data_IF_049005441416
#
_entry.id   IF_049005441416
#
_cell.length_a   1.000
_cell.length_b   1.000
_cell.length_c   1.000
_cell.angle_alpha   90.00
_cell.angle_beta   90.00
_cell.angle_gamma   90.00
#
_symmetry.space_group_name_H-M   'P 1'
#
loop_
_entity.id
_entity.type
_entity.pdbx_description
1 polymer ?
#
# COMPACT_ATOMS: atom_id res chain seq x y z
N UNK A 1 7.92 11.66 0.68
CA UNK A 1 7.58 10.49 -0.13
C UNK A 1 7.84 10.21 -1.06
N UNK A 2 7.54 10.90 -2.19
CA UNK A 2 8.02 10.75 -3.77
C UNK A 2 9.82 10.37 -3.55
N UNK A 3 10.55 11.23 -2.95
CA UNK A 3 11.57 11.08 -2.63
C UNK A 3 12.17 9.46 -2.62
N UNK A 4 11.72 9.24 -1.86
CA UNK A 4 11.84 7.59 -1.21
C UNK A 4 11.89 6.61 -2.17
N UNK A 5 10.57 6.76 -2.78
CA UNK A 5 10.39 5.97 -3.91
C UNK A 5 10.98 5.80 -5.36
N UNK A 6 11.63 6.78 -5.85
CA UNK A 6 12.78 7.11 -6.50
C UNK A 6 13.86 6.72 -6.84
N UNK A 7 14.47 7.01 -5.04
CA UNK A 7 15.92 6.24 -4.19
C UNK A 7 15.72 4.87 -4.56
N UNK A 8 14.55 3.95 -3.99
CA UNK A 8 14.43 2.81 -3.91
C UNK A 8 14.20 2.06 -5.29
N UNK A 9 13.61 2.55 -6.33
CA UNK A 9 13.70 1.91 -7.79
C UNK A 9 14.86 2.40 -8.10
N UNK A 10 15.64 3.63 -8.36
CA UNK A 10 16.78 3.86 -8.67
C UNK A 10 18.31 2.75 -8.70
N UNK A 11 18.07 2.95 -6.42
CA UNK A 11 18.98 1.39 -6.34
C UNK A 11 18.57 -0.01 -6.78
N UNK A 12 17.50 0.07 -6.71
CA UNK A 12 16.93 -1.74 -7.31
C UNK A 12 17.10 -1.70 -8.96
N UNK A 13 16.87 -0.50 -9.58
CA UNK A 13 18.02 -0.57 -11.02
C UNK A 13 18.81 -0.59 -11.24
N UNK A 14 19.98 0.46 -10.39
CA UNK A 14 21.29 -0.42 -10.64
C UNK A 14 21.66 -1.88 -10.10
N UNK A 15 20.86 -2.16 -8.77
CA UNK A 15 21.51 -3.18 -8.17
C UNK A 15 21.09 -4.30 -9.28
N UNK A 16 19.88 -4.88 -10.19
CA UNK A 16 19.59 -5.73 -10.99
C UNK A 16 20.56 -5.23 -12.22
N UNK A 17 20.42 -4.37 -13.03
CA UNK A 17 21.76 -4.46 -13.92
C UNK A 17 22.85 -4.29 -13.28
N UNK A 18 23.60 -4.15 -12.41
CA UNK A 18 24.67 -4.71 -11.81
C UNK A 18 24.55 -6.49 -12.18
N UNK A 19 23.75 -7.02 -11.61
CA UNK A 19 23.37 -8.52 -11.41
C UNK A 19 23.06 -8.66 -12.77
N UNK A 20 22.56 -8.17 -13.60
CA UNK A 20 22.34 -8.92 -14.97
C UNK A 20 23.89 -8.94 -15.73
N UNK A 21 24.40 -7.94 -15.68
CA UNK A 21 26.30 -7.57 -15.80
C UNK A 21 27.04 -8.84 -15.27
N UNK A 22 26.58 -9.08 -14.53
CA UNK A 22 27.29 -9.87 -13.61
C UNK A 22 27.19 -11.53 -14.03
N UNK A 23 26.38 -11.79 -15.24
CA UNK A 23 25.64 -12.95 -15.63
C UNK A 23 27.22 -13.18 -16.49
N UNK A 24 27.76 -14.41 -16.98
CA UNK A 24 28.56 -14.34 -18.23
C UNK A 24 28.06 -14.42 -19.49
N UNK A 25 27.06 -14.80 -19.62
CA UNK A 25 25.55 -14.94 -20.79
C UNK A 25 25.36 -13.43 -21.70
N UNK A 26 25.00 -12.29 -20.07
CA UNK A 26 24.93 -11.12 -20.64
C UNK A 26 25.49 -10.20 -20.37
N UNK A 27 26.91 -10.17 -19.65
CA UNK A 27 27.63 -9.37 -19.95
C UNK A 27 28.51 -9.08 -21.52
N UNK A 28 28.65 -10.18 -21.88
CA UNK A 28 29.22 -9.79 -23.92
C UNK A 28 28.52 -9.06 -24.09
N UNK A 29 26.98 -9.17 -23.97
CA UNK A 29 25.57 -8.68 -24.81
C UNK A 29 25.18 -7.27 -24.25
N UNK A 30 25.68 -6.94 -23.11
CA UNK A 30 25.75 -5.42 -22.55
C UNK A 30 26.91 -4.35 -22.71
N UNK A 31 28.11 -4.65 -22.32
CA UNK A 31 29.59 -4.40 -22.24
C UNK A 31 30.46 -4.70 -23.27
N UNK A 32 30.05 -5.47 -25.00
CA UNK A 32 31.20 -5.41 -25.28
C UNK A 32 32.09 -6.38 -25.32
N UNK A 33 32.71 -6.03 -23.96
CA UNK A 33 34.16 -6.86 -23.28
C UNK A 33 33.68 -8.04 -22.63
N UNK A 34 34.77 -8.91 -22.51
CA UNK A 34 34.68 -10.13 -21.65
C UNK A 34 35.07 -9.33 -20.38
N UNK A 35 34.43 -8.99 -18.97
CA UNK A 35 34.64 -9.17 -17.92
C UNK A 35 35.64 -9.93 -17.42
N UNK A 36 36.66 -10.09 -17.30
CA UNK A 36 37.07 -10.44 -16.70
C UNK A 36 36.98 -11.42 -14.94
N UNK A 37 37.05 -12.35 -14.25
CA UNK A 37 36.57 -13.16 -13.22
C UNK A 37 36.09 -12.31 -11.84
N UNK A 38 37.49 -11.39 -11.51
CA UNK A 38 37.60 -10.63 -10.84
C UNK A 38 36.59 -9.79 -10.63
N UNK A 39 36.86 -8.89 -12.10
CA UNK A 39 36.22 -7.47 -11.69
C UNK A 39 34.09 -8.13 -11.75
N UNK A 40 33.97 -9.49 -12.29
CA UNK A 40 32.70 -9.58 -12.38
C UNK A 40 31.95 -10.12 -10.89
N UNK A 41 33.06 -10.79 -10.04
CA UNK A 41 32.35 -10.95 -8.43
C UNK A 41 32.39 -9.53 -8.01
N UNK A 42 33.53 -8.45 -8.22
CA UNK A 42 33.17 -6.96 -8.01
C UNK A 42 31.62 -6.42 -8.05
N UNK A 43 31.31 -6.44 -9.55
CA UNK A 43 30.04 -6.07 -9.93
C UNK A 43 28.92 -6.52 -9.18
N UNK A 44 29.01 -8.43 -8.97
CA UNK A 44 28.16 -8.71 -8.14
C UNK A 44 27.80 -8.46 -7.17
N UNK A 45 28.99 -8.49 -5.94
CA UNK A 45 28.71 -7.83 -4.74
C UNK A 45 27.84 -6.24 -4.79
N UNK A 46 29.09 -5.70 -5.53
CA UNK A 46 28.25 -4.03 -5.42
C UNK A 46 26.56 -4.17 -5.81
N UNK A 47 26.11 -4.99 -6.82
CA UNK A 47 24.78 -5.06 -6.98
C UNK A 47 23.82 -5.75 -5.73
N UNK A 48 24.62 -7.13 -5.04
CA UNK A 48 23.80 -6.97 -3.74
C UNK A 48 23.75 -5.79 -2.84
N UNK A 49 25.29 -4.89 -3.01
CA UNK A 49 25.03 -3.95 -2.30
C UNK A 49 23.85 -2.79 -2.26
N UNK A 50 24.07 -2.91 -3.89
CA UNK A 50 22.64 -1.88 -3.95
C UNK A 50 20.94 -2.31 -3.58
N UNK A 51 20.93 -3.68 -3.46
CA UNK A 51 19.96 -3.87 -3.55
C UNK A 51 19.40 -4.15 -1.86
N UNK A 52 20.63 -4.08 -0.96
CA UNK A 52 20.56 -4.23 0.86
C UNK A 52 20.21 -2.67 1.03
N UNK A 53 20.74 -1.82 -0.10
CA UNK A 53 20.76 0.06 0.44
C UNK A 53 19.33 0.01 -0.07
N UNK A 54 18.81 -0.38 -1.32
CA UNK A 54 17.30 -0.10 -1.37
C UNK A 54 16.60 -1.09 -0.45
N UNK A 55 16.42 -1.93 0.16
CA UNK A 55 15.78 -2.48 1.35
C UNK A 55 16.08 -1.50 2.27
N UNK A 56 17.25 -1.18 2.96
CA UNK A 56 17.22 -0.25 4.25
C UNK A 56 16.39 1.32 3.98
N UNK A 57 16.56 1.93 2.92
CA UNK A 57 15.56 2.77 2.40
C UNK A 57 14.16 2.69 2.47
N UNK A 58 13.80 1.34 1.87
CA UNK A 58 12.58 1.20 2.16
C UNK A 58 11.90 0.59 3.21
N UNK A 59 12.60 0.27 4.09
CA UNK A 59 12.08 -0.09 5.56
C UNK A 59 11.90 1.10 6.07
N UNK A 60 13.15 1.86 6.26
CA UNK A 60 13.47 3.43 6.94
C UNK A 60 12.21 4.23 6.43
N UNK A 61 12.19 4.29 5.15
CA UNK A 61 10.73 5.25 5.26
C UNK A 61 9.53 4.36 4.96
N UNK A 62 8.49 3.27 4.76
CA UNK A 62 8.03 2.54 4.70
C UNK A 62 7.57 1.47 5.80
N UNK A 63 8.53 1.37 6.79
CA UNK A 63 8.93 0.40 8.06
C UNK A 63 8.62 -0.93 7.38
N UNK A 64 8.62 -1.87 8.26
CA UNK A 64 8.99 -3.43 7.59
C UNK A 64 7.59 -4.20 6.97
N UNK A 65 6.60 -3.56 7.34
CA UNK A 65 5.55 -4.19 6.73
C UNK A 65 5.22 -3.50 4.86
N UNK A 66 5.96 -2.07 4.64
CA UNK A 66 5.53 -2.38 3.19
C UNK A 66 6.88 -2.14 2.57
N UNK A 67 8.15 -1.87 2.96
CA UNK A 67 8.97 -1.55 2.56
C UNK A 67 9.66 -3.16 1.89
N UNK A 68 9.77 -4.13 2.29
CA UNK A 68 9.84 -5.47 1.20
C UNK A 68 9.34 -5.73 -0.09
N UNK A 69 7.60 -5.52 0.47
CA UNK A 69 6.66 -5.04 -0.99
C UNK A 69 6.51 -4.47 -1.86
N UNK A 70 7.47 -3.31 -1.48
CA UNK A 70 7.65 -2.55 -2.54
C UNK A 70 9.19 -2.30 -3.16
N UNK A 71 10.00 -3.11 -2.58
CA UNK A 71 11.50 -3.67 -3.11
C UNK A 71 10.97 -4.62 -3.87
N UNK A 72 9.89 -5.49 -3.63
CA UNK A 72 9.74 -6.83 -4.64
C UNK A 72 8.97 -6.27 -6.06
N UNK A 73 8.19 -5.34 -5.67
CA UNK A 73 7.29 -4.83 -6.46
C UNK A 73 8.58 -4.04 -8.01
N UNK A 74 9.62 -3.09 -7.27
CA UNK A 74 10.08 -2.78 -8.04
C UNK A 74 11.65 -3.34 -8.89
N UNK A 75 11.61 -4.78 -8.26
CA UNK A 75 12.43 -5.76 -8.81
C UNK A 75 11.67 -5.87 -9.89
N UNK A 76 10.73 -6.02 -9.60
CA UNK A 76 9.72 -6.63 -11.41
C UNK A 76 10.05 -5.90 -12.26
N UNK A 77 9.25 -4.50 -11.78
CA UNK A 77 9.22 -3.24 -13.25
C UNK A 77 10.40 -3.19 -13.44
N UNK A 78 11.53 -3.20 -12.59
CA UNK A 78 13.07 -3.06 -13.15
C UNK A 78 13.10 -4.18 -13.97
N UNK A 79 13.00 -5.45 -14.08
CA UNK A 79 13.69 -6.79 -14.35
C UNK A 79 13.04 -7.02 -16.10
N UNK A 80 11.69 -6.13 -15.73
CA UNK A 80 10.45 -6.11 -16.83
C UNK A 80 10.69 -5.27 -17.69
N UNK A 81 11.77 -3.84 -17.54
CA UNK A 81 11.96 -2.86 -18.29
C UNK A 81 13.30 -3.10 -18.74
N UNK A 82 14.18 -4.29 -18.02
CA UNK A 82 15.47 -4.52 -18.22
C UNK A 82 15.25 -5.30 -20.15
N UNK A 83 14.03 -6.54 -19.62
CA UNK A 83 13.75 -7.54 -21.00
C UNK A 83 13.38 -6.32 -21.98
N UNK A 84 12.57 -5.63 -21.54
CA UNK A 84 12.08 -4.89 -22.95
C UNK A 84 12.85 -4.01 -23.73
N UNK A 85 13.80 -3.25 -23.16
CA UNK A 85 15.02 -2.71 -23.51
C UNK A 85 16.22 -3.70 -24.26
N UNK A 86 15.90 -4.75 -23.73
CA UNK A 86 16.93 -5.49 -24.61
C UNK A 86 16.92 -5.90 -26.17
N UNK A 87 15.58 -6.18 -26.70
CA UNK A 87 15.70 -5.93 -28.21
C UNK A 87 16.05 -4.85 -28.88
N UNK A 88 16.33 -3.69 -28.20
CA UNK A 88 16.15 -2.36 -28.52
C UNK A 88 18.27 -2.25 -28.62
N UNK A 89 19.06 -3.42 -28.08
CA UNK A 89 20.22 -3.04 -27.27
C UNK A 89 21.03 -2.78 -28.85
N UNK A 90 22.14 -1.53 -29.04
CA UNK A 90 22.76 -1.49 -30.25
C UNK A 90 24.00 -2.72 -30.30
N UNK A 91 24.19 -3.09 -29.13
CA UNK A 91 25.51 -3.69 -29.12
C UNK A 91 25.14 -5.38 -29.12
N UNK A 92 24.14 -5.97 -29.59
CA UNK A 92 23.56 -7.43 -29.97
C UNK A 92 24.66 -7.92 -30.61
N UNK A 93 25.59 -9.20 -29.99
CA UNK A 93 26.82 -9.84 -31.01
C UNK A 93 25.51 -10.52 -31.80
N UNK A 94 25.83 -10.00 -33.34
CA UNK A 94 25.47 -11.29 -34.26
C UNK A 94 25.88 -12.57 -33.93
N UNK A 95 24.57 -13.35 -33.58
CA UNK A 95 24.91 -14.89 -33.72
C UNK A 95 25.45 -15.22 -34.81
N UNK A 96 26.58 -15.50 -34.76
CA UNK A 96 27.17 -16.30 -36.37
C UNK A 96 26.37 -17.43 -36.38
N UNK A 97 26.09 -17.19 -37.27
CA UNK A 97 24.55 -18.50 -38.26
C UNK A 97 25.40 -19.77 -37.22
N UNK A 98 25.09 -20.39 -36.04
CA UNK A 98 25.08 -21.72 -36.17
C UNK A 98 24.33 -23.08 -37.18
N UNK A 99 25.32 -23.46 -37.58
CA UNK A 99 23.86 -24.41 -38.46
C UNK A 99 23.37 -25.67 -37.54
N UNK A 100 22.25 -24.81 -37.38
CA UNK A 100 20.92 -25.30 -36.97
C UNK A 100 20.30 -26.30 -37.38
N UNK A 101 20.82 -27.90 -36.85
CA UNK A 101 19.63 -29.18 -37.01
C UNK A 101 18.71 -28.17 -37.50
N UNK A 102 17.69 -29.29 -38.53
CA UNK A 102 16.27 -29.03 -38.96
C UNK A 102 15.56 -29.61 -37.77
N UNK A 103 15.08 -28.73 -36.89
CA UNK A 103 14.18 -29.16 -35.40
C UNK A 103 13.26 -29.34 -36.72
N UNK A 104 11.97 -30.38 -36.45
CA UNK A 104 10.72 -30.19 -36.72
C UNK A 104 10.19 -28.82 -36.37
N UNK A 105 9.20 -28.20 -37.19
CA UNK A 105 8.85 -27.37 -36.63
C UNK A 105 7.61 -27.37 -35.67
N UNK A 106 7.90 -27.25 -34.66
CA UNK A 106 7.12 -27.06 -33.47
C UNK A 106 6.19 -25.36 -34.25
N UNK A 107 4.94 -25.97 -34.03
CA UNK A 107 3.76 -25.15 -34.49
C UNK A 107 3.86 -23.45 -34.00
N UNK A 108 4.26 -22.59 -34.94
CA UNK A 108 4.70 -21.08 -34.85
C UNK A 108 3.27 -20.48 -34.12
N UNK A 109 3.36 -20.74 -32.68
CA UNK A 109 2.09 -20.05 -32.39
C UNK A 109 1.89 -18.27 -32.31
N UNK A 110 2.44 -18.11 -33.32
CA UNK A 110 1.88 -16.27 -33.75
C UNK A 110 0.93 -15.74 -32.85
N UNK A 111 1.01 -15.43 -32.07
CA UNK A 111 0.18 -14.34 -31.24
C UNK A 111 -0.11 -13.73 -31.67
N UNK A 112 -1.41 -13.12 -32.29
CA UNK A 112 -2.08 -12.26 -33.40
C UNK A 112 -1.34 -10.94 -33.01
N UNK A 113 -0.95 -10.22 -34.15
CA UNK A 113 -0.44 -8.40 -33.33
C UNK A 113 -1.68 -7.74 -32.25
N UNK A 114 -2.98 -8.02 -32.72
CA UNK A 114 -3.75 -7.27 -31.73
C UNK A 114 -4.21 -7.89 -30.53
N UNK A 115 -3.45 -8.85 -29.93
CA UNK A 115 -3.21 -9.74 -28.53
C UNK A 115 -2.09 -8.95 -27.85
N UNK A 116 -1.56 -9.22 -28.56
CA UNK A 116 0.74 -8.54 -28.19
C UNK A 116 0.14 -7.13 -27.75
N UNK A 117 -0.80 -6.52 -28.94
CA UNK A 117 -0.76 -4.85 -28.67
C UNK A 117 -2.00 -5.16 -26.86
N UNK A 118 -3.10 -6.10 -26.78
CA UNK A 118 -3.53 -5.96 -25.61
C UNK A 118 -3.08 -6.05 -24.37
N UNK A 119 -2.40 -7.53 -24.23
CA UNK A 119 -1.25 -7.50 -23.27
C UNK A 119 0.04 -6.25 -22.74
N UNK A 120 0.58 -5.58 -24.08
CA UNK A 120 1.29 -4.32 -23.61
C UNK A 120 0.38 -3.47 -23.08
N UNK A 121 -1.17 -3.24 -23.50
CA UNK A 121 -1.74 -2.14 -22.55
C UNK A 121 -2.07 -2.36 -21.08
N UNK A 122 -2.19 -4.32 -21.06
CA UNK A 122 -2.77 -4.47 -19.74
C UNK A 122 -1.44 -4.40 -18.84
N UNK A 123 -0.22 -4.80 -19.16
CA UNK A 123 0.86 -4.35 -18.89
C UNK A 123 0.93 -2.97 -17.98
N UNK A 124 0.65 -1.71 -19.03
CA UNK A 124 0.95 -0.27 -18.07
C UNK A 124 -0.51 -0.02 -17.65
N UNK A 125 -1.88 -0.27 -17.82
CA UNK A 125 -3.14 -0.23 -17.37
C UNK A 125 -3.10 -0.79 -15.97
N UNK A 126 -2.46 -2.13 -15.95
CA UNK A 126 -2.77 -2.64 -14.57
C UNK A 126 -2.20 -1.92 -13.32
N UNK A 127 -0.54 -1.35 -13.66
CA UNK A 127 0.14 -0.95 -12.37
C UNK A 127 -0.15 0.36 -12.51
N UNK A 128 -0.79 1.28 -13.48
CA UNK A 128 -1.16 2.91 -13.27
C UNK A 128 -2.61 1.99 -12.24
N UNK A 129 -3.38 1.29 -12.39
CA UNK A 129 -4.54 1.56 -11.43
C UNK A 129 -4.25 0.68 -9.93
N UNK A 130 -3.80 -0.21 -9.69
CA UNK A 130 -3.02 -0.42 -8.55
C UNK A 130 -2.40 0.59 -8.35
N UNK A 131 -1.95 1.62 -8.62
CA UNK A 131 -0.51 2.41 -8.33
C UNK A 131 -1.87 3.93 -7.91
N UNK A 132 -3.04 4.38 -8.67
CA UNK A 132 -4.04 4.96 -8.29
C UNK A 132 -4.56 4.48 -7.10
N UNK A 133 -5.04 3.08 -7.05
CA UNK A 133 -6.14 2.37 -5.85
C UNK A 133 -5.12 2.90 -4.36
N UNK A 134 -3.86 2.26 -4.60
CA UNK A 134 -2.55 2.30 -3.76
C UNK A 134 -2.50 3.22 -3.19
N UNK A 135 -2.66 4.40 -3.83
CA UNK A 135 -2.99 6.15 -3.33
C UNK A 135 -3.77 6.33 -2.61
N UNK A 136 -5.38 5.70 -2.80
CA UNK A 136 -6.14 6.05 -1.86
C UNK A 136 -6.03 4.79 -0.38
N UNK A 137 -5.22 4.19 -0.33
CA UNK A 137 -4.62 3.37 0.70
C UNK A 137 -4.52 4.37 1.93
N UNK A 138 -5.56 4.76 2.67
CA UNK A 138 -6.25 5.14 4.27
C UNK A 138 -4.51 5.56 4.63
N UNK A 139 -3.40 5.34 4.71
CA UNK A 139 -2.44 5.54 5.99
C UNK A 139 -1.88 7.00 6.23
N UNK A 140 -3.38 8.11 6.03
CA UNK A 140 -3.24 8.87 6.25
C UNK A 140 -4.20 9.33 7.36
N UNK A 141 -5.25 8.78 7.05
CA UNK A 141 -6.81 9.91 7.61
C UNK A 141 -6.08 10.75 9.18
N UNK A 142 -5.31 9.65 9.97
CA UNK A 142 -5.47 10.39 11.33
C UNK A 142 -4.23 11.53 11.13
N UNK A 143 -3.16 11.40 10.15
CA UNK A 143 -2.07 13.22 9.94
C UNK A 143 -2.89 14.15 9.22
N UNK A 144 -4.44 14.19 8.74
CA UNK A 144 -5.11 14.83 8.28
C UNK A 144 -5.52 16.04 9.40
N UNK A 145 -5.11 17.57 8.33
CA UNK A 145 -5.79 18.01 9.59
C UNK A 145 -7.30 18.42 10.00
N UNK A 146 -8.13 18.01 9.43
CA UNK A 146 -9.25 18.11 9.79
C UNK A 146 -9.54 16.29 11.50
N UNK A 147 -8.09 15.85 11.64
CA UNK A 147 -8.47 14.88 12.42
C UNK A 147 -8.54 15.37 13.83
N UNK A 148 -9.79 14.78 14.74
CA UNK A 148 -9.74 14.97 15.68
C UNK A 148 -9.00 14.64 16.82
N UNK A 149 -8.30 16.13 17.93
CA UNK A 149 -7.29 14.99 19.05
C UNK A 149 -8.08 15.07 19.82
N UNK A 150 -7.87 14.57 21.12
CA UNK A 150 -7.98 14.50 22.52
C UNK A 150 -7.73 13.89 23.38
N UNK A 151 -7.94 13.89 24.94
CA UNK A 151 -7.55 13.10 25.22
C UNK A 151 -8.83 11.90 26.17
N UNK A 152 -8.82 10.48 26.27
CA UNK A 152 -9.45 10.10 27.11
C UNK A 152 -9.42 8.60 27.87
N UNK A 153 -10.43 9.42 29.38
CA UNK A 153 -9.09 8.70 30.45
C UNK A 153 -7.96 8.98 30.80
N UNK A 154 -6.73 8.39 30.57
CA UNK A 154 -5.40 8.33 30.73
C UNK A 154 -4.60 8.99 29.36
N UNK A 155 -5.74 8.40 28.17
CA UNK A 155 -4.72 8.01 27.18
C UNK A 155 -5.25 9.49 25.89
N UNK A 156 -3.79 10.16 25.31
CA UNK A 156 -4.41 10.63 23.88
C UNK A 156 -4.45 10.07 22.64
N UNK A 157 -5.56 10.82 22.35
CA UNK A 157 -6.18 9.97 20.74
C UNK A 157 -6.14 11.24 19.54
N UNK A 158 -6.32 10.44 18.43
CA UNK A 158 -6.52 11.10 17.37
C UNK A 158 -7.75 10.41 16.44
N UNK A 159 -8.37 10.81 16.02
CA UNK A 159 -9.68 10.43 15.56
C UNK A 159 -10.04 10.69 14.00
N UNK A 160 -10.25 10.07 13.35
CA UNK A 160 -10.68 10.36 11.47
C UNK A 160 -11.46 9.87 11.08
N UNK A 161 -12.28 10.53 9.96
CA UNK A 161 -12.56 9.63 8.63
C UNK A 161 -11.78 9.09 7.92
N UNK A 162 -11.85 7.82 7.68
CA UNK A 162 -11.12 7.40 6.46
C UNK A 162 -10.88 8.16 4.86
N UNK A 163 -12.51 8.31 4.38
CA UNK A 163 -12.46 9.38 3.58
C UNK A 163 -13.48 10.18 3.54
N UNK A 164 -13.44 11.90 2.83
CA UNK A 164 -14.27 12.55 3.35
C UNK A 164 -15.66 12.70 2.29
N UNK A 165 -15.82 11.44 1.57
CA UNK A 165 -16.60 11.16 0.64
C UNK A 165 -18.35 10.51 1.61
N UNK A 166 -18.95 10.68 0.82
CA UNK A 166 -20.34 9.83 1.32
C UNK A 166 -20.56 8.48 1.91
N UNK A 167 -21.22 8.17 3.13
CA UNK A 167 -21.43 6.69 3.33
C UNK A 167 -21.17 5.88 1.95
N UNK A 168 -20.91 4.97 2.60
CA UNK A 168 -20.55 3.69 1.14
C UNK A 168 -21.48 2.41 1.37
N UNK A 169 -22.44 1.85 0.48
CA UNK A 169 -23.48 0.59 0.65
C UNK A 169 -22.58 -0.86 0.82
N UNK A 170 -22.59 -1.50 1.84
CA UNK A 170 -22.02 -2.65 1.68
C UNK A 170 -23.54 -4.06 1.50
N UNK A 171 -22.76 -4.65 0.61
CA UNK A 171 -23.90 -6.07 0.22
C UNK A 171 -25.56 -6.05 1.26
N UNK A 172 -26.45 -5.16 1.08
CA UNK A 172 -27.29 -5.26 1.83
C UNK A 172 -27.96 -3.64 1.99
N UNK A 173 -27.48 -2.90 1.07
CA UNK A 173 -28.27 -1.14 1.24
C UNK A 173 -27.90 -0.81 2.60
N UNK A 174 -26.82 -1.29 3.12
CA UNK A 174 -26.80 -0.78 4.63
C UNK A 174 -25.78 0.42 4.32
N UNK A 175 -25.96 1.59 4.61
CA UNK A 175 -24.73 2.68 4.56
C UNK A 175 -23.81 2.50 5.44
N UNK A 176 -22.77 2.36 5.97
CA UNK A 176 -21.70 2.24 6.70
C UNK A 176 -20.83 3.52 6.37
N UNK A 177 -19.60 3.74 7.61
CA UNK A 177 -19.09 5.21 6.91
C UNK A 177 -17.34 4.19 8.49
N UNK A 178 -16.67 4.83 7.26
CA UNK A 178 -15.19 4.25 8.10
C UNK A 178 -13.93 5.36 8.86
N UNK A 179 -13.73 5.18 9.74
CA UNK A 179 -12.88 5.53 10.91
C UNK A 179 -11.99 5.35 11.50
N UNK A 180 -10.64 5.98 11.17
CA UNK A 180 -9.49 5.47 11.97
C UNK A 180 -9.14 5.79 13.40
N UNK A 181 -8.76 5.59 13.98
CA UNK A 181 -8.40 5.57 15.72
C UNK A 181 -7.15 5.61 15.84
N UNK A 182 -6.00 6.36 16.40
CA UNK A 182 -4.60 6.31 16.87
C UNK A 182 -4.27 6.72 18.68
N UNK A 183 -3.98 6.05 18.99
CA UNK A 183 -3.35 6.16 20.72
C UNK A 183 -2.51 6.71 20.26
N UNK A 184 -1.69 7.26 21.34
CA UNK A 184 -0.17 7.49 21.79
C UNK A 184 0.66 6.11 21.61
N UNK A 185 1.50 5.70 21.22
CA UNK A 185 2.80 4.41 20.87
C UNK A 185 2.45 3.73 22.23
N UNK A 186 3.03 4.11 23.58
CA UNK A 186 2.73 3.45 24.43
C UNK A 186 1.50 3.27 25.48
N UNK A 187 0.40 3.84 24.91
CA UNK A 187 -0.54 3.69 25.60
C UNK A 187 -1.27 2.43 25.22
N UNK A 188 -0.98 1.92 23.70
CA UNK A 188 -1.44 0.85 24.02
C UNK A 188 -1.68 -0.46 24.32
N UNK A 189 -0.77 -0.85 25.51
CA UNK A 189 -0.23 -1.69 26.03
C UNK A 189 -0.95 -1.78 27.37
N UNK A 190 -2.32 -0.60 27.76
CA UNK A 190 -3.25 -0.49 28.71
C UNK A 190 -4.32 -0.55 28.15
N UNK A 191 -4.61 -0.59 27.10
CA UNK A 191 -5.79 -0.49 26.55
C UNK A 191 -6.25 -1.80 25.98
N UNK A 192 -7.32 -2.50 26.02
CA UNK A 192 -8.30 -3.49 26.01
C UNK A 192 -8.91 -3.61 24.58
N UNK A 193 -9.76 -2.24 24.90
CA UNK A 193 -10.42 -2.57 23.70
C UNK A 193 -11.10 -0.72 23.14
N UNK A 194 -11.59 -0.20 22.00
CA UNK A 194 -12.05 0.70 21.79
C UNK A 194 -13.20 0.41 20.83
N UNK A 195 -14.54 1.61 21.29
CA UNK A 195 -15.47 1.03 20.52
C UNK A 195 -16.13 2.17 19.71
N UNK A 196 -17.03 2.60 18.40
CA UNK A 196 -17.68 3.28 17.84
C UNK A 196 -19.25 3.10 17.99
N UNK A 197 -19.85 3.87 18.15
CA UNK A 197 -21.28 4.31 17.68
C UNK A 197 -21.99 5.43 17.24
N UNK A 198 -23.15 5.45 16.38
CA UNK A 198 -24.04 6.51 16.61
C UNK A 198 -25.13 6.48 17.58
N UNK A 199 -25.14 7.34 18.56
CA UNK A 199 -25.73 7.25 19.79
C UNK A 199 -24.75 6.84 21.13
N UNK A 200 -25.57 7.23 22.40
CA UNK A 200 -25.29 6.73 23.58
C UNK A 200 -25.43 5.34 23.65
N UNK A 201 -24.16 4.53 24.00
CA UNK A 201 -24.09 3.57 24.53
C UNK A 201 -24.75 3.11 25.99
N UNK A 202 -26.01 1.91 26.33
CA UNK A 202 -26.34 1.49 27.11
C UNK A 202 -25.78 0.81 28.03
N UNK A 203 -24.50 0.37 28.02
CA UNK A 203 -23.47 -0.93 28.29
C UNK A 203 -22.40 -1.14 27.74
N UNK A 204 -21.67 -1.72 27.99
CA UNK A 204 -20.69 -2.31 27.92
C UNK A 204 -20.48 -3.23 26.25
N UNK A 205 -21.64 -4.27 26.68
CA UNK A 205 -21.93 -4.69 25.30
C UNK A 205 -22.64 -4.32 24.17
N UNK A 206 -23.41 -2.98 24.50
CA UNK A 206 -23.92 -2.60 23.21
C UNK A 206 -23.09 -0.81 22.92
N UNK A 207 -21.54 -0.98 23.56
CA UNK A 207 -21.03 0.01 22.80
C UNK A 207 -20.49 0.18 21.62
N UNK A 208 -20.93 -0.29 20.75
CA UNK A 208 -20.67 -0.48 19.36
C UNK A 208 -19.86 -0.97 18.70
N UNK A 209 -19.54 -1.16 17.47
CA UNK A 209 -18.34 -1.80 16.33
C UNK A 209 -16.97 -1.37 17.22
N UNK A 210 -16.12 -2.79 17.51
CA UNK A 210 -14.80 -2.42 18.32
C UNK A 210 -14.06 -2.23 16.82
N UNK A 211 -12.81 -1.18 17.25
CA UNK A 211 -11.96 -0.93 16.52
C UNK A 211 -10.76 -2.20 16.72
N UNK A 212 -10.85 -2.27 14.86
CA UNK A 212 -9.57 -3.70 14.71
C UNK A 212 -8.38 -2.62 14.30
N UNK A 213 -7.33 -3.78 14.22
CA UNK A 213 -6.08 -2.78 13.12
C UNK A 213 -4.97 -3.88 14.66
N UNK A 214 -3.84 -3.61 14.19
CA UNK A 214 -2.58 -3.61 14.86
C UNK A 214 -1.76 -2.60 15.82
N UNK A 215 -1.47 -2.52 17.09
CA UNK A 215 -1.08 -1.66 17.98
C UNK A 215 -1.86 -0.67 17.98
N UNK A 216 -1.24 0.74 17.76
CA UNK A 216 -1.74 1.69 18.39
C UNK A 216 -2.82 2.86 16.96
N UNK A 217 -2.57 1.97 16.07
CA UNK A 217 -3.59 2.38 15.00
C UNK A 217 -4.91 1.59 14.40
N UNK A 218 -6.13 1.87 14.45
CA UNK A 218 -7.40 0.84 14.11
C UNK A 218 -7.86 1.64 13.22
N UNK A 219 -9.02 0.81 13.09
CA UNK A 219 -10.29 1.24 11.88
C UNK A 219 -11.22 0.52 11.93
N UNK A 220 -12.54 1.36 11.99
CA UNK A 220 -14.03 0.69 12.63
C UNK A 220 -14.72 1.41 11.25
N UNK A 221 -15.69 0.13 11.12
CA UNK A 221 -16.78 0.74 10.03
C UNK A 221 -18.34 0.42 10.69
N UNK A 222 -18.58 1.81 11.08
CA UNK A 222 -19.49 1.76 11.61
C UNK A 222 -20.99 2.15 11.02
N UNK A 223 -22.18 0.89 11.33
CA UNK A 223 -23.30 1.58 10.51
C UNK A 223 -24.00 2.84 11.05
N UNK A 224 -24.43 3.17 9.80
CA UNK A 224 -25.27 4.66 9.77
C UNK A 224 -26.68 3.84 10.16
N UNK A 225 -27.46 3.98 11.54
CA UNK A 225 -28.80 3.78 11.50
C UNK A 225 -30.00 4.65 10.62
N UNK A 226 -31.22 4.19 9.99
CA UNK A 226 -32.23 4.89 8.96
C UNK A 226 -32.35 5.84 9.85
N UNK A 227 -32.67 5.71 11.07
CA UNK A 227 -33.06 6.89 12.12
C UNK A 227 -32.61 7.54 12.55
N UNK A 228 -31.35 7.77 11.95
CA UNK A 228 -30.08 8.75 12.73
C UNK A 228 -30.54 10.44 12.02
N UNK A 229 -30.81 11.13 13.18
CA UNK A 229 -30.68 12.51 13.48
C UNK A 229 -28.93 13.20 13.49
N UNK A 230 -29.05 14.27 12.83
CA UNK A 230 -27.65 15.03 12.72
C UNK A 230 -27.73 15.79 14.75
N UNK A 231 -28.55 16.09 15.56
CA UNK A 231 -28.66 15.85 16.89
C UNK A 231 -28.18 14.43 17.40
N UNK A 232 -28.11 13.55 17.23
CA UNK A 232 -27.47 12.56 17.73
C UNK A 232 -25.64 12.51 18.01
N UNK A 233 -25.30 11.80 18.55
CA UNK A 233 -23.76 12.05 18.68
C UNK A 233 -23.67 10.98 18.75
N UNK A 234 -21.75 10.90 17.72
CA UNK A 234 -21.34 9.54 18.43
C UNK A 234 -20.20 9.39 19.22
N UNK A 235 -20.00 8.41 19.44
CA UNK A 235 -19.79 7.67 21.03
C UNK A 235 -18.35 6.84 20.65
N UNK A 236 -17.45 7.30 21.30
CA UNK A 236 -16.05 6.45 21.66
C UNK A 236 -16.18 6.10 22.93
N UNK A 237 -16.22 4.57 22.89
CA UNK A 237 -16.05 3.90 24.27
C UNK A 237 -14.88 3.24 24.62
N UNK A 238 -13.95 3.49 25.14
CA UNK A 238 -12.56 2.60 25.75
C UNK A 238 -12.26 2.36 27.03
N UNK A 239 -12.04 1.02 27.11
CA UNK A 239 -12.43 -0.17 28.27
C UNK A 239 -10.46 -0.15 27.99
N UNK A 240 -10.39 -0.01 29.32
CA UNK A 240 -8.74 -0.45 30.01
C UNK A 240 -8.27 -1.94 29.85
N UNK A 241 -7.42 -2.56 29.86
CA UNK A 241 -6.89 -3.81 30.57
C UNK A 241 -7.66 -4.22 32.40
N UNK A 242 -7.36 -2.83 32.88
CA UNK A 242 -7.82 -2.74 34.14
C UNK A 242 -9.75 -2.78 34.46
N UNK A 243 -10.23 -2.80 33.28
CA UNK A 243 -11.63 -3.00 33.40
C UNK A 243 -12.50 -1.86 33.46
N UNK A 244 -11.50 -0.59 33.66
CA UNK A 244 -12.47 0.71 33.66
C UNK A 244 -12.67 1.22 32.19
N UNK A 245 -14.17 1.72 31.89
CA UNK A 245 -14.87 2.13 30.96
C UNK A 245 -14.48 3.87 30.60
N UNK A 246 -14.25 4.27 29.37
CA UNK A 246 -14.16 5.98 29.58
C UNK A 246 -15.10 5.99 27.95
N UNK A 247 -15.71 6.86 28.36
CA UNK A 247 -17.10 7.72 27.41
C UNK A 247 -16.37 8.98 26.70
N UNK A 248 -16.55 9.24 25.57
CA UNK A 248 -16.81 10.66 25.07
C UNK A 248 -17.69 10.47 24.02
N UNK A 249 -18.78 11.68 24.04
CA UNK A 249 -19.53 12.42 22.68
C UNK A 249 -18.74 13.10 21.23
N UNK A 250 -19.04 13.00 20.24
CA UNK A 250 -18.72 13.88 19.24
C UNK A 250 -20.12 14.52 18.54
N UNK A 251 -20.31 15.16 18.49
CA UNK A 251 -21.22 16.08 16.93
C UNK A 251 -21.06 15.36 16.14
N UNK A 252 -21.79 14.81 15.08
CA UNK A 252 -21.83 14.29 13.88
C UNK A 252 -21.14 14.85 12.79
N UNK A 253 -21.73 16.21 12.88
CA UNK A 253 -21.28 17.44 11.80
C UNK A 253 -19.97 17.73 11.54
N UNK A 254 -19.48 17.69 13.44
CA UNK A 254 -18.12 17.99 13.51
C UNK A 254 -17.09 16.90 13.23
N UNK A 255 -17.10 15.52 13.71
CA UNK A 255 -16.69 14.41 13.47
C UNK A 255 -16.70 13.64 12.14
N UNK A 256 -18.11 13.88 11.91
CA UNK A 256 -18.53 13.44 10.01
C UNK A 256 -19.17 14.64 9.10
N UNK A 257 -18.38 15.63 8.88
CA UNK A 257 -19.06 16.60 7.77
C UNK A 257 -20.00 15.42 6.86
N UNK A 258 -19.61 14.10 5.54
CA UNK A 258 -20.01 14.10 5.12
C UNK A 258 -21.23 13.10 5.32
N UNK A 259 -20.94 11.98 6.64
CA UNK A 259 -22.22 11.99 7.31
C UNK A 259 -23.30 12.72 8.17
N UNK A 260 -23.25 13.85 8.23
CA UNK A 260 -23.75 14.87 8.34
C UNK A 260 -25.15 15.37 7.31
N UNK A 261 -24.43 15.42 6.22
CA UNK A 261 -25.04 15.80 4.72
C UNK A 261 -25.62 14.46 4.12
N UNK A 262 -25.32 13.29 4.56
CA UNK A 262 -25.87 12.18 3.78
C UNK A 262 -27.14 12.03 4.78
N UNK A 263 -27.21 11.88 6.12
CA UNK A 263 -28.31 12.02 7.54
C UNK A 263 -29.55 13.30 6.76
N UNK A 264 -28.99 14.53 6.20
CA UNK A 264 -29.86 15.56 5.82
C UNK A 264 -30.65 15.39 5.06
N UNK A 265 -29.68 14.61 3.88
CA UNK A 265 -30.39 14.49 2.69
C UNK A 265 -31.38 13.06 2.23
N UNK A 266 -31.21 12.73 3.47
CA UNK A 266 -32.33 10.96 3.74
C UNK A 266 -33.97 11.90 3.97
N UNK A 267 -34.46 10.97 3.40
CA UNK A 267 -36.18 11.50 3.24
C UNK A 267 -36.65 11.10 4.59
#
# INVERSE_FOLDING_TARGET
>A
MTTYYMLVLLCALAGFAALAISMEKYSRALTGRMLGATRRRYIYWLGWGFLIVALGVGVAGWHWNIGPVLLLGSLTAAGTLLVFIMPWWPLQPKHAARKEKPVSPFPDMRLAKPVRGLLVLSLIALPIWVGFNAWKMSEQAVLREDAIHGQIGPWTFVLAEENQDGPEFVAGHTPIKQFHLRFCEACDSEIRAAYLKIRKPRSLRAAGLAFQGARWTREVAIYIPPAARLADQIWLTVESKSGEVYQQAFDIQRLSPATARFIQEQP
#
